data_IF_610450506959
#
_entry.id   IF_610450506959
#
_cell.length_a   1.000
_cell.length_b   1.000
_cell.length_c   1.000
_cell.angle_alpha   90.00
_cell.angle_beta   90.00
_cell.angle_gamma   90.00
#
_symmetry.space_group_name_H-M   'P 1'
#
loop_
_entity.id
_entity.type
_entity.pdbx_description
1 polymer ?
#
# COMPACT_ATOMS: atom_id res chain seq x y z
N UNK A 1 17.02 -12.13 14.09
CA UNK A 1 15.82 -12.04 15.74
C UNK A 1 15.06 -11.60 14.93
N UNK A 2 13.48 -12.36 15.39
CA UNK A 2 12.02 -11.46 14.74
C UNK A 2 11.26 -10.89 16.07
N UNK A 3 10.99 -9.97 16.69
CA UNK A 3 10.27 -9.09 16.83
C UNK A 3 8.66 -9.80 17.45
N UNK A 4 8.27 -10.00 18.65
CA UNK A 4 6.98 -10.75 18.70
C UNK A 4 6.06 -9.60 18.65
N UNK A 5 4.20 -10.04 17.22
CA UNK A 5 3.67 -9.52 17.37
C UNK A 5 2.66 -8.76 18.68
N UNK A 6 2.71 -7.37 18.67
CA UNK A 6 2.02 -6.77 20.13
C UNK A 6 1.02 -6.06 19.70
N UNK A 7 0.47 -5.66 20.42
CA UNK A 7 -0.94 -5.01 20.64
C UNK A 7 -0.13 -3.32 21.39
N UNK A 8 -0.25 -2.50 21.43
CA UNK A 8 -0.55 -1.16 22.51
C UNK A 8 -1.50 -0.41 21.93
N UNK A 9 -2.29 0.11 23.39
CA UNK A 9 -3.08 1.02 23.46
C UNK A 9 -2.95 2.72 23.40
N UNK A 10 -3.24 2.94 22.64
CA UNK A 10 -2.79 4.57 22.97
C UNK A 10 -3.82 5.52 23.33
N UNK A 11 -3.31 6.71 24.08
CA UNK A 11 -4.13 7.21 25.38
C UNK A 11 -5.18 7.71 24.69
N UNK A 12 -5.38 7.61 23.31
CA UNK A 12 -7.34 7.94 22.87
C UNK A 12 -7.72 6.85 22.24
N UNK A 13 -7.40 5.86 23.35
CA UNK A 13 -8.16 4.11 23.24
C UNK A 13 -7.78 3.59 21.45
N UNK A 14 -6.87 4.11 21.05
CA UNK A 14 -6.62 3.41 19.36
C UNK A 14 -5.85 2.53 19.77
N UNK A 15 -5.86 1.36 19.14
CA UNK A 15 -5.39 0.32 19.16
C UNK A 15 -3.80 0.92 18.29
N UNK A 16 -2.81 0.44 18.40
CA UNK A 16 -1.21 0.08 17.12
C UNK A 16 -1.20 -1.54 17.40
N UNK A 17 -0.80 -2.07 16.15
CA UNK A 17 -0.70 -3.75 15.98
C UNK A 17 0.79 -3.41 15.69
N UNK A 18 1.51 -3.88 16.42
CA UNK A 18 3.00 -4.63 15.60
C UNK A 18 2.89 -6.18 15.11
N UNK A 19 3.06 -6.17 13.97
CA UNK A 19 3.66 -7.74 12.98
C UNK A 19 4.41 -7.24 12.78
N UNK A 20 5.36 -8.53 12.72
CA UNK A 20 6.28 -9.29 11.92
C UNK A 20 5.96 -10.20 11.42
N UNK A 21 6.38 -10.10 10.07
CA UNK A 21 6.11 -11.45 9.33
C UNK A 21 7.02 -11.04 7.45
N UNK A 22 7.44 -11.69 7.02
CA UNK A 22 7.82 -11.87 5.78
C UNK A 22 7.31 -12.55 4.69
N UNK A 23 6.06 -13.09 5.07
CA UNK A 23 4.89 -14.16 4.08
C UNK A 23 3.72 -12.88 4.29
N UNK A 24 3.65 -13.23 2.75
CA UNK A 24 1.95 -12.29 2.76
C UNK A 24 0.73 -12.90 3.30
N UNK A 25 0.85 -14.41 2.86
CA UNK A 25 -0.34 -14.89 3.24
C UNK A 25 -0.72 -14.55 4.76
N UNK A 26 0.53 -14.88 5.92
CA UNK A 26 0.71 -15.00 6.75
C UNK A 26 0.21 -13.15 7.27
N UNK A 27 1.02 -12.45 6.32
CA UNK A 27 0.32 -11.10 6.73
C UNK A 27 -1.40 -10.93 6.44
N UNK A 28 -1.80 -11.76 5.59
CA UNK A 28 -3.10 -11.76 5.63
C UNK A 28 -3.95 -11.98 6.61
N UNK A 29 -3.72 -13.21 6.79
CA UNK A 29 -4.08 -14.07 8.30
C UNK A 29 -4.18 -13.11 9.33
N UNK A 30 -3.12 -12.69 9.81
CA UNK A 30 -2.85 -11.34 11.46
C UNK A 30 -3.53 -10.68 11.01
N UNK A 31 -3.74 -9.77 9.90
CA UNK A 31 -4.72 -8.96 9.60
C UNK A 31 -6.23 -9.12 9.86
N UNK A 32 -6.42 -10.24 8.91
CA UNK A 32 -7.90 -10.84 8.66
C UNK A 32 -8.49 -10.98 10.10
N UNK A 33 -7.49 -11.92 10.96
CA UNK A 33 -7.71 -12.73 12.41
C UNK A 33 -7.78 -11.35 13.58
N UNK A 34 -7.45 -10.04 13.48
CA UNK A 34 -7.34 -8.49 13.75
C UNK A 34 -8.92 -8.03 13.42
N UNK A 35 -9.83 -8.74 12.87
CA UNK A 35 -10.69 -8.05 12.45
C UNK A 35 -11.28 -7.00 11.46
N UNK A 36 -9.84 -6.52 10.42
CA UNK A 36 -9.86 -5.63 9.91
C UNK A 36 -10.47 -6.42 8.76
N UNK A 37 -11.25 -5.17 7.45
CA UNK A 37 -12.01 -5.51 6.38
C UNK A 37 -10.89 -4.78 5.38
N UNK A 38 -11.00 -3.74 5.61
CA UNK A 38 -10.21 -2.38 5.15
C UNK A 38 -8.91 -1.90 5.82
N UNK A 39 -8.06 -2.02 4.55
CA UNK A 39 -6.55 -1.18 5.17
C UNK A 39 -6.07 0.05 4.27
N UNK A 40 -5.69 1.16 4.32
CA UNK A 40 -4.75 1.65 4.17
C UNK A 40 -3.85 1.26 4.36
N UNK A 41 -2.38 1.32 3.24
CA UNK A 41 -1.56 1.26 3.75
C UNK A 41 -0.71 2.67 2.92
N UNK A 42 0.23 2.99 3.86
CA UNK A 42 1.18 3.88 3.71
C UNK A 42 2.45 3.92 4.01
N UNK A 43 3.49 3.68 3.70
CA UNK A 43 4.94 3.35 3.92
C UNK A 43 6.06 3.98 2.78
N UNK A 44 7.16 3.78 2.93
CA UNK A 44 8.07 3.83 1.84
C UNK A 44 7.95 2.31 0.86
N UNK A 45 8.88 3.25 -0.38
CA UNK A 45 9.53 1.98 -1.36
C UNK A 45 9.36 0.50 -1.30
N UNK A 46 10.05 0.48 0.03
CA UNK A 46 9.98 -1.17 0.21
C UNK A 46 8.71 -2.16 0.86
N UNK A 47 7.96 -0.96 2.07
CA UNK A 47 6.85 -1.55 1.99
C UNK A 47 5.57 -1.99 0.95
N UNK A 48 5.60 -0.59 -0.13
CA UNK A 48 4.97 -0.36 -1.51
C UNK A 48 5.32 -1.78 -2.31
N UNK A 49 7.22 -1.99 -2.09
CA UNK A 49 7.42 -2.86 -3.26
C UNK A 49 6.61 -4.48 -2.99
N UNK A 50 6.62 -4.60 -1.46
CA UNK A 50 6.32 -5.70 -0.90
C UNK A 50 4.57 -5.97 -1.15
N UNK A 51 4.16 -4.75 -1.47
CA UNK A 51 2.44 -5.11 -1.25
C UNK A 51 2.31 -5.09 -3.10
N UNK A 52 3.12 -4.29 -3.84
CA UNK A 52 3.03 -4.90 -5.35
C UNK A 52 3.72 -6.11 -5.68
N UNK A 53 4.75 -6.89 -5.35
CA UNK A 53 4.89 -7.79 -5.75
C UNK A 53 4.12 -9.16 -5.60
N UNK A 54 3.07 -8.84 -3.95
CA UNK A 54 2.48 -10.39 -3.68
C UNK A 54 1.21 -9.83 -3.98
N UNK A 55 0.78 -8.99 -4.99
CA UNK A 55 -0.51 -8.87 -5.67
C UNK A 55 -1.24 -8.30 -4.34
N UNK A 56 -1.23 -7.95 -3.38
CA UNK A 56 -1.57 -7.31 -1.98
C UNK A 56 -2.81 -6.30 -2.24
N UNK A 57 -2.74 -5.19 -2.99
CA UNK A 57 -3.18 -3.64 -3.42
C UNK A 57 -4.38 -4.30 -4.07
N UNK A 58 -5.67 -3.85 -3.84
CA UNK A 58 -6.76 -4.17 -4.94
C UNK A 58 -7.20 -2.78 -5.36
N UNK A 59 -6.27 -1.63 -4.57
CA UNK A 59 -6.60 -0.28 -5.24
C UNK A 59 -5.47 0.79 -5.08
N UNK A 60 -4.96 0.96 -5.77
CA UNK A 60 -3.91 1.96 -5.48
C UNK A 60 -3.87 3.73 -6.16
N UNK A 61 -3.58 4.23 -5.54
CA UNK A 61 -3.90 6.09 -6.09
C UNK A 61 -2.20 6.52 -5.78
N UNK A 62 -1.99 6.99 -7.25
CA UNK A 62 -1.03 7.53 -7.17
C UNK A 62 -0.86 9.43 -7.43
N UNK A 63 -0.19 9.97 -6.54
CA UNK A 63 0.22 11.14 -6.96
C UNK A 63 1.76 12.06 -7.06
N UNK A 64 1.89 12.51 -8.39
CA UNK A 64 2.93 12.76 -8.86
C UNK A 64 2.90 14.10 -8.87
N UNK A 65 4.19 15.09 -8.00
CA UNK A 65 4.57 16.16 -8.56
C UNK A 65 5.49 15.87 -9.72
N UNK A 66 5.09 16.75 -10.96
CA UNK A 66 5.24 16.49 -12.26
C UNK A 66 6.64 17.63 -12.02
N UNK A 67 6.82 18.90 -11.48
CA UNK A 67 8.16 19.80 -11.38
C UNK A 67 8.50 19.03 -10.19
N UNK A 68 8.92 18.43 -9.09
CA UNK A 68 9.80 18.03 -8.45
C UNK A 68 10.34 16.47 -8.69
N UNK A 69 11.91 17.07 -8.55
CA UNK A 69 12.38 15.93 -9.06
C UNK A 69 13.64 15.74 -7.65
N UNK A 70 13.68 14.75 -7.19
CA UNK A 70 14.37 14.21 -5.95
C UNK A 70 15.90 13.57 -6.51
N UNK A 71 17.25 14.30 -5.97
CA UNK A 71 18.23 13.99 -6.42
C UNK A 71 18.78 12.73 -5.81
N UNK A 72 18.32 12.52 -4.50
CA UNK A 72 18.59 10.92 -4.38
C UNK A 72 17.12 10.82 -3.57
N UNK A 73 17.33 9.49 -2.80
CA UNK A 73 16.51 9.02 -2.08
C UNK A 73 16.35 7.21 -3.02
N UNK A 74 15.11 6.34 -2.47
CA UNK A 74 15.19 5.58 -3.18
C UNK A 74 13.54 5.73 -3.94
N UNK A 75 14.12 4.71 -5.48
CA UNK A 75 12.67 4.69 -6.12
C UNK A 75 11.55 4.45 -6.17
N UNK A 76 10.51 5.06 -6.13
CA UNK A 76 9.18 4.18 -5.96
C UNK A 76 8.88 3.07 -6.84
N UNK A 77 8.20 1.76 -6.84
CA UNK A 77 7.98 0.74 -7.56
C UNK A 77 6.97 1.39 -8.54
N UNK A 78 6.90 0.81 -9.96
CA UNK A 78 6.14 1.15 -11.01
C UNK A 78 5.12 0.26 -10.46
N UNK A 79 3.62 0.93 -10.74
CA UNK A 79 2.53 -0.17 -10.95
C UNK A 79 2.70 -1.10 -12.28
N UNK A 80 2.46 -2.17 -11.94
CA UNK A 80 2.59 -3.13 -13.29
C UNK A 80 1.61 -3.14 -13.57
N UNK A 81 1.55 -2.80 -15.02
CA UNK A 81 0.18 -2.88 -16.03
C UNK A 81 -0.46 -4.21 -16.27
N UNK A 82 0.06 -5.26 -16.26
CA UNK A 82 -0.24 -6.29 -16.50
C UNK A 82 -0.90 -7.33 -15.08
N UNK A 83 -1.01 -6.28 -14.32
CA UNK A 83 -1.73 -6.67 -12.75
C UNK A 83 -2.64 -5.73 -12.26
N UNK A 84 -2.86 -4.53 -12.86
CA UNK A 84 -3.21 -3.03 -12.84
C UNK A 84 -3.54 -2.80 -13.73
N UNK A 85 -4.91 -2.24 -13.84
CA UNK A 85 -5.79 -1.11 -14.91
C UNK A 85 -5.91 0.06 -14.11
N UNK A 86 -5.16 1.42 -15.17
CA UNK A 86 -5.36 2.43 -14.85
C UNK A 86 -6.82 2.42 -15.55
N UNK A 87 -8.18 3.14 -14.38
CA UNK A 87 -9.45 3.30 -13.89
C UNK A 87 -9.34 4.82 -14.37
N UNK A 88 -8.30 6.04 -13.36
CA UNK A 88 -8.76 7.32 -13.50
C UNK A 88 -7.44 8.03 -13.92
N UNK A 89 -7.24 8.94 -14.18
CA UNK A 89 -5.90 9.83 -14.38
C UNK A 89 -6.26 11.31 -14.83
N UNK A 90 -5.79 12.07 -13.95
CA UNK A 90 -6.34 13.77 -13.71
C UNK A 90 -5.16 14.30 -13.62
N UNK A 91 -4.97 15.44 -14.01
CA UNK A 91 -4.05 16.68 -13.61
C UNK A 91 -4.39 17.19 -12.55
N UNK A 92 -3.95 17.86 -11.25
CA UNK A 92 -4.90 18.84 -10.45
C UNK A 92 -2.78 20.34 -10.05
N UNK A 93 -2.87 20.67 -10.84
CA UNK A 93 -1.68 22.29 -10.73
C UNK A 93 -1.03 20.99 -11.64
N UNK A 94 0.23 20.98 -10.62
CA UNK A 94 1.53 20.37 -11.12
C UNK A 94 1.36 18.22 -10.99
N UNK A 95 0.14 18.29 -10.27
CA UNK A 95 0.65 16.83 -9.89
C UNK A 95 -0.81 15.95 -10.68
N UNK A 96 0.03 14.97 -10.93
CA UNK A 96 -0.61 13.91 -11.66
C UNK A 96 -0.85 12.83 -10.24
N UNK A 97 -2.79 12.83 -10.63
CA UNK A 97 -3.28 11.80 -9.99
C UNK A 97 -3.73 10.81 -10.89
N UNK A 98 -3.39 9.79 -10.66
CA UNK A 98 -4.04 8.07 -11.22
C UNK A 98 -4.46 7.34 -10.23
N UNK A 99 -5.61 6.75 -10.24
CA UNK A 99 -6.25 5.48 -9.70
C UNK A 99 -5.75 4.07 -10.41
N UNK A 100 -5.65 3.23 -9.70
CA UNK A 100 -5.31 1.65 -10.43
C UNK A 100 -6.27 0.31 -9.84
N UNK A 101 -6.68 0.27 -10.40
CA UNK A 101 -7.32 -1.06 -9.82
C UNK A 101 -6.51 -2.47 -9.70
N UNK A 102 -6.56 -3.75 -9.29
CA UNK A 102 -6.40 -5.12 -9.82
C UNK A 102 -7.36 -5.47 -10.79
N UNK A 103 -6.70 -5.75 -11.47
CA UNK A 103 -7.45 -6.18 -12.89
C UNK A 103 -8.28 -7.86 -12.90
N UNK A 104 -7.92 -8.37 -11.96
CA UNK A 104 -8.85 -9.73 -11.27
C UNK A 104 -10.47 -9.48 -10.43
N UNK A 105 -10.32 -7.76 -10.29
CA UNK A 105 -11.67 -7.75 -9.66
C UNK A 105 -12.83 -6.77 -10.42
N UNK A 106 -13.97 -7.04 -10.46
CA UNK A 106 -14.42 -6.89 -10.74
C UNK A 106 -14.77 -4.79 -11.29
N UNK A 107 -14.78 -4.00 -12.34
CA UNK A 107 -14.53 -3.01 -12.98
C UNK A 107 -15.88 -2.17 -12.29
N UNK A 108 -15.66 -0.80 -11.60
CA UNK A 108 -16.69 -0.34 -10.94
C UNK A 108 -17.59 0.09 -12.12
#
# INVERSE_FOLDING_TARGET
QHDEDRTIIGKDGRLTHFISTLDSTDLKRKIFGLGYRNVLVEGGAEVFRFFINNLLFHEIHTFENQNLILKSGIANPKVIASNYNLIEEKTYFQHLICQYLRNDLPTP
#
